data_IF_052797414378
#
_entry.id   IF_052797414378
#
_cell.length_a   1.000
_cell.length_b   1.000
_cell.length_c   1.000
_cell.angle_alpha   90.00
_cell.angle_beta   90.00
_cell.angle_gamma   90.00
#
_symmetry.space_group_name_H-M   'P 1'
#
loop_
_entity.id
_entity.type
_entity.pdbx_description
1 polymer ?
#
# COMPACT_ATOMS: atom_id res chain seq x y z
N UNK A 1 16.72 13.71 -10.35
CA UNK A 1 16.77 12.41 -10.35
C UNK A 1 18.22 12.64 -9.44
N UNK A 2 18.10 11.46 -8.57
CA UNK A 2 19.25 11.33 -7.54
C UNK A 2 19.38 9.52 -7.52
N UNK A 3 20.75 9.34 -7.26
CA UNK A 3 20.97 7.50 -7.12
C UNK A 3 21.63 6.88 -5.96
N UNK A 4 21.73 6.42 -5.66
CA UNK A 4 22.19 5.91 -4.47
C UNK A 4 23.11 4.43 -4.33
N UNK A 5 23.77 4.01 -4.32
CA UNK A 5 24.22 2.38 -4.07
C UNK A 5 23.51 1.72 -2.97
N UNK A 6 23.19 1.00 -2.92
CA UNK A 6 22.07 0.05 -2.28
C UNK A 6 22.29 -1.43 -2.93
N UNK A 7 23.17 -1.95 -2.67
CA UNK A 7 23.54 -3.45 -2.67
C UNK A 7 22.57 -4.32 -2.30
N UNK A 8 21.66 -4.01 -0.81
CA UNK A 8 20.40 -4.93 -0.10
C UNK A 8 19.50 -3.71 -0.04
N UNK A 9 18.39 -4.50 0.07
CA UNK A 9 16.91 -3.97 0.59
C UNK A 9 17.10 -2.64 1.62
N UNK A 10 16.39 -1.83 1.31
CA UNK A 10 16.43 -0.80 1.77
C UNK A 10 15.00 -0.15 2.81
N UNK A 11 14.90 0.39 3.73
CA UNK A 11 14.15 1.42 4.34
C UNK A 11 13.53 2.45 3.82
N UNK A 12 12.68 2.68 3.17
CA UNK A 12 12.45 3.87 2.27
C UNK A 12 11.02 4.66 3.14
N UNK A 13 11.38 5.97 3.59
CA UNK A 13 10.34 6.91 4.74
C UNK A 13 9.98 8.13 3.64
N UNK A 14 8.63 8.24 3.46
CA UNK A 14 8.06 8.69 2.31
C UNK A 14 6.79 10.11 2.87
N UNK A 15 7.30 11.21 3.16
CA UNK A 15 6.20 12.16 3.76
C UNK A 15 6.12 13.02 2.62
N UNK A 16 4.61 12.96 1.97
CA UNK A 16 4.61 13.93 1.11
C UNK A 16 2.60 14.21 1.23
N UNK A 17 2.65 15.82 1.37
CA UNK A 17 1.19 16.12 1.72
C UNK A 17 0.27 15.82 0.46
N UNK A 18 0.42 15.45 -0.85
CA UNK A 18 -0.44 15.06 -2.26
C UNK A 18 0.28 14.71 -3.40
N UNK A 19 -0.33 13.78 -3.82
CA UNK A 19 -0.11 13.71 -5.56
C UNK A 19 0.70 12.19 -5.45
N UNK A 20 1.22 11.76 -6.17
CA UNK A 20 1.69 10.19 -6.64
C UNK A 20 2.53 9.09 -6.16
N UNK A 21 2.80 8.63 -5.39
CA UNK A 21 3.83 7.61 -5.22
C UNK A 21 4.18 6.29 -5.73
N UNK A 22 5.37 6.01 -6.45
CA UNK A 22 5.52 4.94 -7.04
C UNK A 22 7.01 4.23 -6.42
N UNK A 23 6.62 2.94 -6.32
CA UNK A 23 7.87 2.37 -6.15
C UNK A 23 7.92 1.34 -7.09
N UNK A 24 9.21 1.04 -7.71
CA UNK A 24 9.42 0.17 -8.56
C UNK A 24 10.96 -1.35 -7.81
N UNK A 25 10.26 -2.33 -6.96
CA UNK A 25 11.23 -3.07 -6.58
C UNK A 25 11.40 -4.38 -7.44
N UNK A 26 12.92 -4.05 -7.51
CA UNK A 26 13.56 -5.03 -9.15
C UNK A 26 14.43 -5.85 -8.78
N UNK A 27 15.21 -6.71 -9.03
CA UNK A 27 17.15 -6.95 -8.62
C UNK A 27 17.76 -5.95 -9.40
N UNK A 28 18.15 -5.61 -8.19
CA UNK A 28 19.13 -4.27 -8.65
C UNK A 28 19.87 -3.87 -7.37
N UNK A 29 21.02 -3.26 -7.36
CA UNK A 29 21.73 -2.86 -6.28
C UNK A 29 22.11 -1.80 -6.45
N UNK A 30 21.08 -0.80 -6.89
CA UNK A 30 20.98 0.74 -6.14
C UNK A 30 19.64 1.31 -6.04
N UNK A 31 19.10 2.23 -5.62
CA UNK A 31 18.15 2.86 -5.06
C UNK A 31 18.69 4.42 -6.32
N UNK A 32 17.49 4.84 -6.69
CA UNK A 32 17.17 5.81 -7.90
C UNK A 32 15.79 7.03 -6.80
N UNK A 33 15.77 8.34 -7.22
CA UNK A 33 14.88 8.97 -6.43
C UNK A 33 14.46 9.76 -7.42
N UNK A 34 13.24 10.13 -8.39
CA UNK A 34 12.94 11.04 -9.06
C UNK A 34 11.57 11.87 -8.56
N UNK A 35 11.96 13.37 -8.31
CA UNK A 35 10.68 14.07 -7.60
C UNK A 35 10.24 14.98 -8.71
N UNK A 36 8.76 15.01 -9.04
CA UNK A 36 8.37 15.94 -10.02
C UNK A 36 6.99 16.73 -10.06
N UNK A 37 6.96 17.76 -10.09
CA UNK A 37 5.65 18.27 -9.88
C UNK A 37 4.33 17.85 -10.50
N UNK A 38 3.70 17.60 -9.93
CA UNK A 38 2.36 16.64 -10.67
C UNK A 38 1.83 17.51 -11.58
N UNK A 39 1.84 18.98 -11.68
CA UNK A 39 1.51 19.89 -12.46
C UNK A 39 2.39 20.85 -13.27
N UNK A 40 3.14 20.88 -14.20
CA UNK A 40 4.57 21.79 -14.05
C UNK A 40 3.84 23.30 -14.59
N UNK A 41 2.73 23.27 -14.86
CA UNK A 41 1.83 24.65 -14.86
C UNK A 41 1.35 25.04 -13.42
N UNK A 42 1.52 24.76 -12.76
CA UNK A 42 0.93 25.28 -11.29
C UNK A 42 2.03 25.32 -10.62
N UNK A 43 2.59 26.54 -10.37
CA UNK A 43 3.49 27.06 -9.43
C UNK A 43 3.90 26.31 -7.99
N UNK A 44 2.50 26.52 -7.11
CA UNK A 44 2.56 25.23 -6.18
C UNK A 44 3.13 23.84 -6.08
N UNK A 45 2.62 23.49 -6.90
CA UNK A 45 3.01 22.15 -7.77
C UNK A 45 4.64 22.17 -7.83
N UNK A 46 5.27 23.29 -8.50
CA UNK A 46 6.58 23.35 -9.16
C UNK A 46 7.48 23.71 -7.34
N UNK A 47 7.38 24.72 -6.83
CA UNK A 47 7.06 24.50 -5.80
C UNK A 47 7.50 23.47 -4.50
N UNK A 48 6.65 22.59 -4.39
CA UNK A 48 6.21 21.54 -3.88
C UNK A 48 7.60 20.23 -4.36
N UNK A 49 7.63 20.44 -5.54
CA UNK A 49 9.07 19.66 -6.34
C UNK A 49 10.40 20.17 -5.60
N UNK A 50 10.29 21.32 -5.88
CA UNK A 50 11.67 22.10 -5.24
C UNK A 50 12.08 22.05 -3.70
N UNK A 51 10.95 22.06 -3.08
CA UNK A 51 11.17 21.51 -1.42
C UNK A 51 11.07 20.38 -1.29
N UNK A 52 10.83 19.56 -1.73
CA UNK A 52 11.10 17.99 -1.50
C UNK A 52 12.55 17.84 -1.23
N UNK A 53 13.08 17.25 -0.10
CA UNK A 53 14.68 16.64 0.68
C UNK A 53 14.10 15.19 0.28
N UNK A 54 15.66 14.58 -0.50
CA UNK A 54 15.59 13.53 -0.66
C UNK A 54 17.03 13.35 0.16
N UNK A 55 17.03 12.40 1.58
CA UNK A 55 18.29 12.15 1.82
C UNK A 55 18.32 10.18 2.04
N UNK A 56 19.77 9.54 1.66
CA UNK A 56 20.11 8.68 2.10
C UNK A 56 20.99 8.30 2.95
N UNK A 57 21.04 7.87 3.90
CA UNK A 57 21.99 7.17 5.34
C UNK A 57 21.91 5.87 6.04
N UNK A 58 22.57 5.11 6.52
CA UNK A 58 22.16 4.24 7.10
C UNK A 58 21.39 3.05 6.67
N UNK A 59 21.19 2.50 5.49
CA UNK A 59 20.17 2.29 4.95
C UNK A 59 18.58 2.35 4.64
N UNK A 60 18.27 4.07 5.39
CA UNK A 60 17.02 4.46 5.09
C UNK A 60 17.61 5.36 3.60
N UNK A 61 16.41 5.61 3.25
CA UNK A 61 15.79 6.74 1.71
C UNK A 61 15.32 7.49 2.85
N UNK A 62 14.49 8.77 2.69
CA UNK A 62 13.84 9.56 3.72
C UNK A 62 13.55 10.85 2.08
N UNK A 63 12.09 10.72 1.70
CA UNK A 63 12.05 11.88 0.89
C UNK A 63 10.83 12.55 2.01
N UNK A 64 10.79 14.15 1.56
CA UNK A 64 9.96 14.58 2.71
C UNK A 64 9.75 15.92 2.35
N UNK A 65 8.93 16.75 2.43
CA UNK A 65 8.84 18.22 2.34
C UNK A 65 8.65 19.03 3.43
N UNK A 66 9.72 19.70 4.14
CA UNK A 66 9.79 20.50 5.41
C UNK A 66 8.86 21.19 5.62
N UNK A 67 8.07 20.96 6.95
CA UNK A 67 7.24 21.63 7.49
C UNK A 67 5.71 21.59 6.37
N UNK A 68 5.65 20.65 5.83
CA UNK A 68 4.35 20.50 5.56
C UNK A 68 3.13 19.84 6.20
N UNK A 69 3.15 19.14 7.46
CA UNK A 69 2.47 19.11 8.79
C UNK A 69 2.36 20.55 9.84
N UNK A 70 3.03 20.90 9.56
CA UNK A 70 2.35 22.58 10.49
C UNK A 70 1.82 23.81 8.91
N UNK A 71 1.58 23.53 7.74
CA UNK A 71 1.06 24.14 7.00
C UNK A 71 -0.50 24.24 6.94
N UNK A 72 -1.01 24.91 8.36
CA UNK A 72 -2.59 25.06 8.21
C UNK A 72 -3.29 24.65 6.89
N UNK A 73 -4.86 24.80 6.35
CA UNK A 73 -5.54 24.62 5.40
C UNK A 73 -5.07 25.21 4.40
N UNK A 74 -4.11 26.04 4.25
CA UNK A 74 -3.60 26.25 2.48
C UNK A 74 -3.13 24.98 1.92
N UNK A 75 -3.37 25.21 0.58
CA UNK A 75 -2.77 24.23 -0.60
C UNK A 75 -1.66 23.80 -0.71
N UNK A 76 -1.26 22.76 -0.28
CA UNK A 76 -0.03 22.14 -0.41
C UNK A 76 0.07 21.78 -1.84
N UNK A 77 1.03 21.72 -2.48
CA UNK A 77 1.30 21.80 -4.12
C UNK A 77 1.57 19.64 -3.96
N UNK A 78 1.47 19.13 -5.25
CA UNK A 78 1.18 18.13 -5.37
C UNK A 78 2.52 17.44 -6.14
N UNK A 79 2.76 16.07 -5.64
CA UNK A 79 4.18 15.79 -6.38
C UNK A 79 3.96 14.49 -7.00
N UNK A 80 5.11 14.13 -7.51
CA UNK A 80 4.94 12.74 -8.12
C UNK A 80 6.41 12.22 -7.85
N UNK A 81 6.25 11.26 -7.07
CA UNK A 81 7.75 10.44 -6.35
C UNK A 81 8.07 9.41 -7.06
N UNK A 82 9.00 9.06 -7.54
CA UNK A 82 9.07 7.70 -8.15
C UNK A 82 10.82 6.97 -7.55
N UNK A 83 10.14 5.92 -7.50
CA UNK A 83 11.25 5.49 -6.39
C UNK A 83 11.56 3.90 -6.74
N UNK A 84 13.00 3.54 -7.50
CA UNK A 84 12.85 2.29 -7.94
C UNK A 84 14.13 1.83 -6.38
N UNK A 85 14.18 0.63 -6.07
CA UNK A 85 14.64 -0.02 -5.27
C UNK A 85 14.83 -1.35 -5.20
N UNK A 86 16.06 -2.03 -4.80
CA UNK A 86 16.37 -3.40 -4.69
C UNK A 86 14.67 -4.29 -4.07
N UNK A 87 14.31 -5.45 -4.88
CA UNK A 87 13.61 -5.93 -4.07
C UNK A 87 13.40 -6.49 -2.99
N UNK A 88 12.27 -6.89 -2.19
CA UNK A 88 12.11 -7.05 -0.08
C UNK A 88 12.45 -5.38 0.57
N UNK A 89 12.67 -4.69 -0.31
CA UNK A 89 12.55 -3.30 0.58
C UNK A 89 11.55 -2.90 0.85
N UNK A 90 11.86 -2.29 2.58
CA UNK A 90 10.69 -1.75 3.42
C UNK A 90 10.09 -0.41 2.84
N UNK A 91 8.67 -0.73 2.78
CA UNK A 91 8.14 1.32 2.72
C UNK A 91 7.64 1.55 3.55
N UNK A 92 7.83 2.92 4.08
CA UNK A 92 6.76 3.64 4.92
C UNK A 92 6.19 4.99 4.48
N UNK A 93 5.25 4.92 3.62
CA UNK A 93 4.08 6.02 3.37
C UNK A 93 3.55 6.91 4.08
N UNK A 94 3.40 8.14 4.08
CA UNK A 94 2.29 9.11 4.69
C UNK A 94 1.92 10.08 3.22
N UNK A 95 0.81 10.13 3.14
CA UNK A 95 0.36 11.44 2.22
C UNK A 95 -0.69 11.73 2.46
N UNK A 96 -1.62 12.78 2.96
CA UNK A 96 -2.69 13.00 2.90
C UNK A 96 -4.04 12.89 1.58
N UNK A 97 -3.41 13.07 0.66
CA UNK A 97 -4.19 12.66 -1.28
C UNK A 97 -2.94 11.95 -2.01
N UNK A 98 -2.89 11.28 -1.66
CA UNK A 98 -2.12 10.12 -2.85
C UNK A 98 -2.27 8.87 -2.99
N UNK A 99 -2.15 8.84 -4.47
CA UNK A 99 -2.16 7.07 -5.21
C UNK A 99 -0.79 6.96 -5.33
N UNK A 100 -0.85 5.45 -4.77
CA UNK A 100 0.22 5.02 -3.90
C UNK A 100 -0.20 3.44 -4.69
N UNK A 101 1.52 3.21 -5.51
CA UNK A 101 1.51 2.47 -6.40
C UNK A 101 3.20 1.64 -6.63
N UNK A 102 2.65 0.28 -5.62
CA UNK A 102 3.89 -0.64 -5.59
C UNK A 102 4.35 -1.28 -6.78
N UNK A 103 5.28 -1.33 -7.88
CA UNK A 103 5.58 -2.55 -9.05
C UNK A 103 6.46 -3.53 -8.08
N UNK A 104 6.18 -4.74 -8.75
CA UNK A 104 6.98 -5.99 -7.97
C UNK A 104 7.20 -6.06 -6.95
N UNK A 105 8.23 -6.97 -6.15
CA UNK A 105 8.37 -7.31 -4.65
C UNK A 105 8.87 -6.31 -3.87
N UNK A 106 7.81 -6.00 -3.17
CA UNK A 106 8.23 -4.85 -1.55
C UNK A 106 8.44 -5.65 -0.57
N UNK A 107 8.86 -5.66 0.62
CA UNK A 107 8.90 -5.83 1.55
C UNK A 107 7.46 -5.71 2.60
N UNK A 108 7.89 -5.28 4.13
CA UNK A 108 7.17 -4.37 4.44
C UNK A 108 6.65 -3.36 4.32
N UNK A 109 5.24 -3.27 3.45
CA UNK A 109 4.78 -2.08 3.66
C UNK A 109 3.73 -1.04 4.61
N UNK A 110 4.04 -0.14 4.78
CA UNK A 110 2.91 0.59 5.99
C UNK A 110 2.84 1.89 4.83
N UNK A 111 1.27 2.17 5.18
CA UNK A 111 0.90 3.42 4.01
C UNK A 111 -0.37 4.19 5.19
N UNK A 112 0.02 5.16 5.06
CA UNK A 112 -1.36 6.16 6.12
C UNK A 112 -1.59 7.10 4.74
N UNK A 113 -3.05 6.94 4.49
CA UNK A 113 -3.26 7.79 3.54
C UNK A 113 -5.24 8.57 3.37
N UNK A 114 -5.49 9.53 2.69
CA UNK A 114 -6.70 9.97 3.21
C UNK A 114 -7.20 9.85 1.49
N UNK A 115 -7.19 9.56 0.52
CA UNK A 115 -8.02 9.30 -0.52
C UNK A 115 -6.93 9.19 -1.55
N UNK A 116 -7.60 7.82 -2.64
CA UNK A 116 -7.10 7.79 -3.98
C UNK A 116 -6.81 6.00 -3.59
N UNK A 117 -6.09 5.67 -4.66
CA UNK A 117 -6.18 4.10 -5.04
C UNK A 117 -5.25 3.82 -4.16
N UNK A 118 -4.45 2.56 -3.48
CA UNK A 118 -3.50 1.69 -3.58
C UNK A 118 -3.47 0.42 -4.01
N UNK A 119 -2.26 0.43 -4.97
CA UNK A 119 -2.00 -0.89 -5.63
C UNK A 119 -0.76 -1.29 -5.06
N UNK A 120 -0.66 -2.57 -4.68
CA UNK A 120 0.36 -3.40 -4.87
C UNK A 120 0.90 -4.69 -5.55
N UNK A 121 1.78 -5.09 -6.53
CA UNK A 121 1.85 -6.66 -7.12
C UNK A 121 2.24 -7.49 -6.25
N UNK A 122 3.12 -7.00 -5.46
CA UNK A 122 3.62 -8.26 -4.48
C UNK A 122 4.08 -7.32 -3.08
N UNK A 123 3.67 -7.89 -1.76
CA UNK A 123 4.36 -7.83 -0.46
C UNK A 123 4.71 -8.78 0.65
N UNK A 124 5.78 -8.39 1.19
CA UNK A 124 5.78 -9.15 2.87
C UNK A 124 4.57 -8.87 3.68
N UNK A 125 4.60 -8.20 4.63
CA UNK A 125 3.66 -7.69 5.31
C UNK A 125 3.13 -5.94 5.13
N UNK A 126 1.73 -6.07 5.11
CA UNK A 126 1.18 -5.13 5.00
C UNK A 126 0.40 -4.38 6.09
N UNK A 127 0.32 -3.30 6.70
CA UNK A 127 -0.57 -2.33 7.08
C UNK A 127 -0.84 -0.95 6.20
N UNK A 128 -2.56 -0.73 5.84
CA UNK A 128 -2.93 0.25 5.02
C UNK A 128 -3.77 0.65 5.93
N UNK A 129 -3.64 2.01 5.65
CA UNK A 129 -4.86 3.13 6.73
C UNK A 129 -5.70 3.79 5.28
N UNK A 130 -6.53 3.96 4.94
CA UNK A 130 -7.42 4.62 3.84
C UNK A 130 -8.57 5.37 4.41
N UNK A 131 -9.12 6.57 4.04
CA UNK A 131 -10.06 7.20 3.80
C UNK A 131 -11.58 6.85 2.71
N UNK A 132 -10.64 7.20 1.94
CA UNK A 132 -11.52 6.85 0.68
C UNK A 132 -10.58 6.30 -0.45
N UNK A 133 -10.40 5.34 -0.16
CA UNK A 133 -9.38 4.49 -1.10
C UNK A 133 -9.94 2.94 -1.35
N UNK A 134 -9.97 2.67 -2.64
CA UNK A 134 -9.51 1.58 -3.37
C UNK A 134 -8.28 0.76 -2.98
N UNK A 135 -7.76 -0.37 -2.44
CA UNK A 135 -6.78 -1.05 -2.06
C UNK A 135 -6.79 -2.27 -2.15
N UNK A 136 -5.80 -2.69 -3.19
CA UNK A 136 -5.30 -4.05 -4.18
C UNK A 136 -3.60 -4.45 -3.83
N UNK A 137 -3.83 -5.66 -3.46
CA UNK A 137 -2.88 -6.35 -3.05
C UNK A 137 -2.99 -8.02 -4.09
N UNK A 138 -1.97 -7.47 -4.87
CA UNK A 138 -1.75 -8.80 -5.62
C UNK A 138 -1.29 -10.09 -5.03
N UNK A 139 -0.40 -10.61 -4.45
CA UNK A 139 0.04 -11.16 -3.68
C UNK A 139 0.63 -11.12 -2.70
N UNK A 140 0.43 -11.80 -1.73
CA UNK A 140 0.94 -11.11 0.26
C UNK A 140 0.84 -12.62 0.99
N UNK A 141 2.53 -12.37 1.38
CA UNK A 141 2.95 -13.45 1.47
C UNK A 141 3.11 -13.61 3.06
N UNK A 142 2.56 -12.66 4.09
CA UNK A 142 2.48 -12.96 5.42
C UNK A 142 1.16 -11.89 5.84
N UNK A 143 0.90 -11.24 6.86
CA UNK A 143 -0.14 -10.56 7.58
C UNK A 143 -0.15 -9.48 7.78
N UNK A 144 -1.61 -9.17 6.89
CA UNK A 144 -2.21 -7.54 6.70
C UNK A 144 -3.07 -7.13 7.83
N UNK A 145 -2.82 -5.85 8.02
CA UNK A 145 -4.04 -5.10 8.34
C UNK A 145 -4.68 -4.24 7.65
N UNK A 146 -5.85 -4.04 7.17
CA UNK A 146 -6.37 -3.26 5.99
C UNK A 146 -7.54 -2.40 6.53
N UNK A 147 -7.22 -1.28 6.43
CA UNK A 147 -8.33 -0.49 7.11
C UNK A 147 -8.82 0.93 6.08
N UNK A 148 -10.21 0.87 5.28
CA UNK A 148 -10.63 2.36 5.14
C UNK A 148 -12.15 2.73 5.76
N UNK A 149 -12.44 3.88 4.99
CA UNK A 149 -13.78 3.97 5.54
C UNK A 149 -14.74 4.15 4.18
N UNK A 150 -14.03 4.01 3.08
CA UNK A 150 -14.88 3.87 1.47
C UNK A 150 -13.97 3.44 0.86
N UNK A 151 -14.26 2.44 0.15
CA UNK A 151 -13.74 1.75 -0.81
C UNK A 151 -13.56 0.62 -0.68
N UNK A 152 -13.38 -0.21 -1.65
CA UNK A 152 -13.17 -2.20 -2.21
C UNK A 152 -11.82 -2.27 -1.33
N UNK A 153 -11.42 -3.49 -0.71
CA UNK A 153 -10.62 -3.95 -0.21
C UNK A 153 -10.41 -5.82 -1.28
N UNK A 154 -9.36 -5.81 -1.96
CA UNK A 154 -8.87 -6.62 -2.85
C UNK A 154 -7.66 -7.52 -2.52
N UNK A 155 -7.52 -8.37 -2.15
CA UNK A 155 -5.89 -9.28 -1.86
C UNK A 155 -6.46 -10.56 -2.99
N UNK A 156 -5.78 -10.27 -4.09
CA UNK A 156 -5.65 -11.31 -5.37
C UNK A 156 -5.30 -12.85 -4.83
N UNK A 157 -4.05 -13.10 -3.64
CA UNK A 157 -3.68 -14.17 -3.57
C UNK A 157 -3.19 -14.11 -2.03
N UNK A 158 -3.13 -14.75 -0.95
CA UNK A 158 -2.71 -14.89 0.49
C UNK A 158 -2.24 -16.16 -0.09
N UNK A 159 -0.71 -16.08 0.80
CA UNK A 159 -0.33 -17.57 1.45
C UNK A 159 -0.44 -18.19 2.98
N UNK A 160 -0.26 -16.88 3.13
CA UNK A 160 -0.67 -17.23 4.90
C UNK A 160 -0.58 -16.17 6.19
N UNK A 161 -0.56 -16.27 7.46
CA UNK A 161 -0.69 -15.38 8.01
C UNK A 161 -2.24 -14.76 8.92
N UNK A 162 -2.61 -13.76 9.41
CA UNK A 162 -3.62 -13.16 9.82
C UNK A 162 -3.54 -11.96 9.16
N UNK A 163 -4.86 -11.77 8.37
CA UNK A 163 -5.48 -10.73 7.62
C UNK A 163 -6.71 -10.18 8.15
N UNK A 164 -6.55 -8.75 8.44
CA UNK A 164 -7.61 -8.18 9.29
C UNK A 164 -7.98 -7.23 8.46
N UNK A 165 -9.10 -7.02 7.49
CA UNK A 165 -9.56 -6.15 6.79
C UNK A 165 -11.08 -5.41 6.89
N UNK A 166 -11.26 -4.36 6.82
CA UNK A 166 -12.35 -3.43 7.17
C UNK A 166 -12.58 -2.41 6.24
N UNK A 167 -13.73 -2.38 5.94
CA UNK A 167 -13.95 -1.29 5.17
C UNK A 167 -15.57 -0.74 5.83
N UNK A 168 -16.15 1.01 5.50
CA UNK A 168 -17.43 0.80 6.03
C UNK A 168 -18.43 0.52 4.94
N UNK A 169 -17.81 0.72 3.54
CA UNK A 169 -18.61 1.10 2.61
C UNK A 169 -17.76 0.69 1.42
N UNK A 170 -17.84 -0.66 0.87
CA UNK A 170 -17.24 -1.07 -0.03
C UNK A 170 -17.20 -2.78 -0.06
N UNK A 171 -16.69 -3.53 -1.06
CA UNK A 171 -16.33 -5.16 -1.16
C UNK A 171 -15.39 -5.56 -0.74
N UNK A 172 -15.11 -6.64 -0.22
CA UNK A 172 -14.05 -7.53 0.53
C UNK A 172 -13.61 -8.59 -0.44
N UNK A 173 -12.95 -8.31 -0.84
CA UNK A 173 -12.25 -9.85 -1.90
C UNK A 173 -10.99 -10.62 -1.24
N UNK A 174 -11.04 -11.47 -0.98
CA UNK A 174 -9.68 -12.29 -0.61
C UNK A 174 -9.48 -14.04 -1.55
N UNK A 175 -8.51 -13.85 -1.84
CA UNK A 175 -7.71 -15.08 -2.51
C UNK A 175 -6.92 -16.25 -1.60
N UNK A 176 -7.23 -17.11 -1.31
CA UNK A 176 -6.15 -17.65 -0.65
C UNK A 176 -5.48 -18.63 -1.85
N UNK A 177 -4.31 -18.92 -1.51
CA UNK A 177 -3.51 -19.12 -1.95
C UNK A 177 -3.11 -20.92 -2.26
N UNK A 178 -3.43 -21.27 -3.51
CA UNK A 178 -3.65 -22.66 -3.81
C UNK A 178 -2.92 -24.15 -3.20
N UNK A 179 -3.64 -24.66 -2.04
CA UNK A 179 -3.15 -25.61 -1.14
C UNK A 179 -3.55 -25.07 0.14
N UNK A 180 -3.23 -23.96 0.16
CA UNK A 180 -3.66 -23.15 1.56
C UNK A 180 -5.21 -23.76 2.38
N UNK A 181 -4.58 -23.91 3.39
CA UNK A 181 -5.94 -24.37 4.37
C UNK A 181 -6.34 -22.72 5.00
N UNK A 182 -7.18 -22.18 4.80
CA UNK A 182 -7.98 -21.36 5.31
C UNK A 182 -8.96 -21.40 6.07
N UNK A 183 -9.14 -20.16 7.30
CA UNK A 183 -10.51 -19.90 7.49
C UNK A 183 -10.69 -18.73 7.59
N UNK A 184 -12.06 -17.74 7.64
CA UNK A 184 -12.69 -17.00 7.58
C UNK A 184 -13.62 -16.34 8.68
N UNK A 185 -13.51 -15.82 9.21
CA UNK A 185 -14.63 -14.97 10.13
C UNK A 185 -14.65 -13.34 9.69
N UNK A 186 -16.17 -13.79 9.03
CA UNK A 186 -16.77 -12.40 8.10
C UNK A 186 -17.99 -12.09 8.76
N UNK A 187 -18.21 -10.65 8.69
CA UNK A 187 -19.32 -9.57 8.97
C UNK A 187 -19.66 -8.89 8.28
N UNK A 188 -20.84 -8.37 7.51
CA UNK A 188 -21.37 -7.79 6.77
C UNK A 188 -22.98 -7.09 7.52
N UNK A 189 -22.98 -5.71 7.58
CA UNK A 189 -24.55 -5.09 8.36
C UNK A 189 -25.30 -5.66 7.22
N UNK A 190 -25.03 -5.18 5.98
CA UNK A 190 -25.66 -4.87 4.24
C UNK A 190 -25.05 -5.74 3.20
N UNK A 191 -25.01 -7.02 3.12
CA UNK A 191 -24.48 -7.26 1.74
C UNK A 191 -24.16 -9.02 2.44
N UNK A 192 -23.58 -9.80 1.56
CA UNK A 192 -23.65 -11.12 1.35
C UNK A 192 -22.30 -11.43 1.79
N UNK A 193 -22.11 -12.80 2.13
CA UNK A 193 -20.73 -13.52 2.54
C UNK A 193 -20.71 -14.61 1.67
N UNK A 194 -19.75 -14.70 0.65
CA UNK A 194 -19.43 -16.16 0.06
C UNK A 194 -18.37 -16.28 0.58
N UNK A 195 -18.17 -18.09 0.61
CA UNK A 195 -16.73 -18.68 1.41
C UNK A 195 -16.80 -19.78 0.38
N UNK A 196 -15.72 -20.03 -0.61
CA UNK A 196 -15.42 -21.11 -1.01
C UNK A 196 -13.84 -20.84 -1.10
N UNK A 197 -13.53 -21.40 0.36
CA UNK A 197 -11.96 -21.51 0.90
C UNK A 197 -11.87 -23.06 1.05
N UNK A 198 -10.68 -23.56 1.08
CA UNK A 198 -10.75 -25.04 1.09
C UNK A 198 -9.79 -25.05 2.86
N UNK A 199 -10.43 -25.35 3.73
CA UNK A 199 -10.21 -25.57 5.05
C UNK A 199 -9.53 -27.29 5.38
N UNK A 200 -8.84 -27.60 5.93
CA UNK A 200 -8.63 -28.84 6.29
C UNK A 200 -8.07 -29.03 7.42
N UNK A 201 -8.38 -28.38 8.59
CA UNK A 201 -8.37 -28.22 9.85
C UNK A 201 -7.31 -27.63 10.65
N UNK A 202 -6.29 -27.38 10.29
CA UNK A 202 -5.45 -26.46 10.49
C UNK A 202 -4.95 -24.94 9.50
N UNK A 203 -5.58 -24.02 10.06
CA UNK A 203 -5.14 -23.08 8.66
C UNK A 203 -4.27 -22.53 8.76
N UNK A 204 -3.49 -22.60 8.05
CA UNK A 204 -1.90 -21.15 7.76
C UNK A 204 -2.46 -19.96 7.36
N UNK A 205 -3.92 -19.45 7.06
CA UNK A 205 -4.26 -18.14 6.43
C UNK A 205 -5.50 -18.28 7.31
N UNK A 206 -6.07 -17.24 8.26
CA UNK A 206 -7.17 -16.60 9.27
C UNK A 206 -7.34 -15.39 8.20
N UNK A 207 -8.78 -15.00 7.67
CA UNK A 207 -9.13 -14.13 7.63
C UNK A 207 -10.11 -13.74 8.66
N UNK A 208 -10.40 -12.34 8.78
CA UNK A 208 -10.81 -11.42 9.27
C UNK A 208 -11.39 -10.21 8.77
N UNK A 209 -13.12 -10.39 8.24
CA UNK A 209 -13.28 -9.56 7.21
C UNK A 209 -14.34 -8.77 7.92
N UNK A 210 -14.54 -7.52 7.71
CA UNK A 210 -15.83 -6.77 8.21
C UNK A 210 -16.26 -5.43 7.29
N UNK A 211 -17.63 -5.09 6.68
CA UNK A 211 -17.82 -4.53 6.09
C UNK A 211 -19.06 -4.47 6.71
N UNK A 212 -19.13 -2.45 6.75
CA UNK A 212 -21.10 -2.23 7.10
C UNK A 212 -21.77 -2.33 5.74
N UNK A 213 -21.63 -2.11 4.64
CA UNK A 213 -22.00 -2.01 3.65
C UNK A 213 -21.16 -2.65 2.25
N UNK A 214 -21.52 -3.51 1.68
CA UNK A 214 -20.78 -4.17 0.88
C UNK A 214 -21.01 -5.78 0.90
N UNK A 215 -20.61 -6.43 0.02
CA UNK A 215 -20.48 -8.07 0.14
C UNK A 215 -18.86 -8.32 0.41
N UNK A 216 -18.88 -9.53 1.27
CA UNK A 216 -17.35 -9.91 1.14
C UNK A 216 -17.22 -11.48 0.73
N UNK A 217 -16.05 -11.86 -0.16
CA UNK A 217 -15.94 -13.13 -0.77
C UNK A 217 -14.59 -13.69 -0.71
N UNK A 218 -14.73 -14.96 -0.35
CA UNK A 218 -13.72 -15.56 0.23
C UNK A 218 -13.42 -16.82 -0.75
N UNK A 219 -12.39 -17.11 -1.41
CA UNK A 219 -11.87 -18.20 -2.11
C UNK A 219 -10.89 -18.90 -2.37
N UNK A 220 -10.25 -19.91 -2.59
CA UNK A 220 -9.35 -20.51 -2.92
C UNK A 220 -9.15 -19.92 -4.27
N UNK A 221 -7.67 -19.82 -4.48
CA UNK A 221 -7.62 -19.30 -6.16
C UNK A 221 -7.10 -20.77 -6.36
N UNK A 222 -7.81 -20.66 -7.97
CA UNK A 222 -7.50 -22.23 -8.81
C UNK A 222 -6.33 -21.62 -9.86
N UNK A 223 -5.27 -22.51 -9.71
CA UNK A 223 -4.01 -22.34 -11.05
C UNK A 223 -4.73 -22.45 -12.45
#
# INVERSE_FOLDING_TARGET
MQKFDTPAPVSAVIDIPAGRIRFIAADRADTTVEVLPADVSKGRDVKAAEQTEVSYGDGVLRVEIPGARNRGLGSSGSVEVTVQVPAGSRVEAKAAAAEFRGVGRLGDVTFEGGHRSVELDEAGTVRLTGLDADISVGRLHGPAEISTQKGDLTIGEAARGTLTLSTLMGDIIVGAAPGVSAALDAGTTLGRISNTLKNTGTPGLTIHATTAHGDITARTVTD
#
